data_IF_932085667168
#
_entry.id   IF_932085667168
#
_cell.length_a   1.000
_cell.length_b   1.000
_cell.length_c   1.000
_cell.angle_alpha   90.00
_cell.angle_beta   90.00
_cell.angle_gamma   90.00
#
_symmetry.space_group_name_H-M   'P 1'
#
loop_
_entity.id
_entity.type
_entity.pdbx_description
1 polymer ?
#
# COMPACT_ATOMS: atom_id res chain seq x y z
N UNK A 1 11.49 -8.32 -17.73
CA UNK A 1 11.63 -9.29 -16.48
C UNK A 1 10.44 -8.57 -15.19
N UNK A 2 9.86 -8.95 -14.93
CA UNK A 2 8.51 -8.90 -13.90
C UNK A 2 9.68 -8.56 -12.41
N UNK A 3 9.82 -7.06 -12.28
CA UNK A 3 10.05 -6.62 -10.55
C UNK A 3 9.71 -6.32 -9.87
N UNK A 4 8.15 -6.07 -9.93
CA UNK A 4 7.82 -5.40 -8.11
C UNK A 4 7.33 -6.76 -7.50
N UNK A 5 7.33 -6.49 -6.18
CA UNK A 5 7.19 -7.24 -4.30
C UNK A 5 5.81 -7.96 -4.85
N UNK A 6 6.07 -9.63 -5.16
CA UNK A 6 4.39 -10.15 -4.43
C UNK A 6 4.50 -10.68 -3.23
N UNK A 7 3.70 -11.74 -2.99
CA UNK A 7 3.44 -12.67 -2.09
C UNK A 7 3.53 -13.95 -2.61
N UNK A 8 4.40 -14.31 -1.93
CA UNK A 8 4.27 -16.55 -1.78
C UNK A 8 3.51 -16.49 -0.95
N UNK A 9 3.46 -18.15 -0.84
CA UNK A 9 1.86 -18.91 0.07
C UNK A 9 2.26 -17.89 1.44
N UNK A 10 3.52 -18.01 1.92
CA UNK A 10 3.82 -18.22 3.36
C UNK A 10 3.65 -16.22 3.94
N UNK A 11 4.40 -15.33 3.35
CA UNK A 11 3.72 -14.29 3.59
C UNK A 11 2.52 -13.30 3.20
N UNK A 12 1.55 -14.54 2.14
CA UNK A 12 -0.32 -14.27 2.27
C UNK A 12 -0.95 -14.60 2.82
N UNK A 13 -0.06 -16.06 3.70
CA UNK A 13 -0.88 -16.46 4.97
C UNK A 13 -0.80 -15.64 6.35
N UNK A 14 0.62 -14.75 6.33
CA UNK A 14 1.25 -14.75 7.61
C UNK A 14 0.29 -12.87 7.14
N UNK A 15 0.54 -12.33 6.24
CA UNK A 15 -0.34 -10.88 6.09
C UNK A 15 -1.84 -10.90 6.10
N UNK A 16 -2.49 -12.16 5.52
CA UNK A 16 -4.27 -12.50 6.03
C UNK A 16 -4.98 -12.80 7.11
N UNK A 17 -3.29 -13.49 8.10
CA UNK A 17 -3.74 -13.25 9.46
C UNK A 17 -3.62 -12.23 10.21
N UNK A 18 -2.65 -11.41 9.82
CA UNK A 18 -2.35 -10.23 10.15
C UNK A 18 -3.65 -9.29 10.08
N UNK A 19 -4.02 -8.90 8.82
CA UNK A 19 -5.62 -8.18 8.94
C UNK A 19 -6.79 -8.69 9.75
N UNK A 20 -7.02 -10.20 10.18
CA UNK A 20 -7.85 -10.54 10.51
C UNK A 20 -7.82 -10.35 12.26
N UNK A 21 -6.21 -10.53 12.54
CA UNK A 21 -5.91 -10.20 13.89
C UNK A 21 -6.03 -8.51 14.06
N UNK A 22 -6.04 -7.96 13.04
CA UNK A 22 -6.14 -6.43 13.06
C UNK A 22 -6.79 -5.80 13.31
N UNK A 23 -8.44 -6.33 12.72
CA UNK A 23 -9.74 -5.91 12.45
C UNK A 23 -9.97 -4.94 13.05
N UNK A 24 -9.74 -4.94 14.88
CA UNK A 24 -10.32 -4.76 15.87
C UNK A 24 -10.13 -3.07 15.88
N UNK A 25 -8.45 -3.45 15.86
CA UNK A 25 -7.79 -1.91 15.52
C UNK A 25 -7.62 -1.02 14.28
N UNK A 26 -7.78 -1.71 13.14
CA UNK A 26 -8.16 -1.21 11.95
C UNK A 26 -9.75 -0.25 11.57
N UNK A 27 -10.97 -0.45 12.70
CA UNK A 27 -11.99 -0.27 12.44
C UNK A 27 -12.22 0.89 13.94
N UNK A 28 -10.99 0.68 14.58
CA UNK A 28 -10.50 1.40 15.77
C UNK A 28 -9.86 2.64 14.54
N UNK A 29 -9.38 2.57 14.44
CA UNK A 29 -8.47 3.96 13.41
C UNK A 29 -8.98 4.46 12.66
N UNK A 30 -10.34 3.80 12.22
CA UNK A 30 -11.08 4.69 11.15
C UNK A 30 -12.34 5.74 12.08
N UNK A 31 -12.40 5.05 12.94
CA UNK A 31 -13.42 5.92 14.64
C UNK A 31 -12.11 6.75 14.80
N UNK A 32 -11.02 6.63 15.15
CA UNK A 32 -10.27 7.86 15.60
C UNK A 32 -10.51 9.33 14.74
N UNK A 33 -10.42 10.33 15.09
CA UNK A 33 -10.24 11.79 14.00
C UNK A 33 -8.96 12.00 14.27
N UNK A 34 -8.31 11.62 14.55
CA UNK A 34 -6.20 11.97 14.50
C UNK A 34 -5.74 11.94 13.24
N UNK A 35 -6.50 11.44 12.42
CA UNK A 35 -6.35 10.81 10.81
C UNK A 35 -6.95 11.69 10.04
N UNK A 36 -6.56 12.94 9.36
CA UNK A 36 -7.49 13.27 8.46
C UNK A 36 -7.35 12.50 6.94
N UNK A 37 -8.61 12.70 6.83
CA UNK A 37 -8.99 11.80 5.14
C UNK A 37 -7.87 12.12 3.86
N UNK A 38 -7.31 13.27 3.80
CA UNK A 38 -6.22 13.62 3.04
C UNK A 38 -4.88 12.83 3.48
N UNK A 39 -4.47 12.53 4.65
CA UNK A 39 -2.96 12.28 4.97
C UNK A 39 -3.31 10.83 5.28
N UNK A 40 -4.41 10.15 5.43
CA UNK A 40 -4.68 8.47 5.08
C UNK A 40 -4.03 8.27 3.85
N UNK A 41 -4.61 9.33 2.53
CA UNK A 41 -4.57 9.11 1.47
C UNK A 41 -2.91 9.41 1.08
N UNK A 42 -2.20 10.20 1.89
CA UNK A 42 -0.87 10.34 1.42
C UNK A 42 -0.18 9.15 2.16
N UNK A 43 -0.29 8.81 3.11
CA UNK A 43 0.32 7.41 3.44
C UNK A 43 0.23 6.15 2.55
N UNK A 44 -0.73 5.98 2.12
CA UNK A 44 -1.12 5.05 0.85
C UNK A 44 -0.76 4.97 0.41
N UNK A 45 -0.34 6.52 -0.76
CA UNK A 45 0.44 6.88 -1.44
C UNK A 45 1.94 6.71 -1.30
N UNK A 46 2.06 6.98 -0.59
CA UNK A 46 4.08 6.81 0.04
C UNK A 46 4.27 5.21 0.20
N UNK A 47 3.52 4.31 0.98
CA UNK A 47 3.48 3.12 0.74
C UNK A 47 3.52 2.53 -0.91
N UNK A 48 2.65 2.69 -1.53
CA UNK A 48 2.16 2.25 -2.49
C UNK A 48 3.62 3.07 -3.72
N UNK A 49 3.98 3.85 -3.85
CA UNK A 49 5.54 4.77 -4.66
C UNK A 49 6.40 3.16 -4.51
N UNK A 50 6.85 2.86 -3.02
CA UNK A 50 7.59 1.67 -2.77
C UNK A 50 7.09 0.56 -3.59
N UNK A 51 5.93 -0.21 -3.37
CA UNK A 51 5.58 -1.25 -4.10
C UNK A 51 5.20 -1.33 -5.08
N UNK A 52 4.76 -0.23 -6.20
CA UNK A 52 4.40 -0.02 -7.05
C UNK A 52 3.18 -0.65 -8.17
N UNK A 53 2.25 -1.04 -7.07
CA UNK A 53 0.95 -1.43 -7.35
C UNK A 53 0.50 -0.43 -8.20
N UNK A 54 -0.34 -0.75 -9.39
CA UNK A 54 -0.26 0.40 -10.18
C UNK A 54 -1.83 0.19 -9.93
N UNK A 55 -2.75 -0.58 -9.44
CA UNK A 55 -4.21 -0.46 -9.13
C UNK A 55 -4.30 0.55 -8.06
N UNK A 56 -3.49 0.19 -7.15
CA UNK A 56 -3.68 0.67 -5.97
C UNK A 56 -3.02 2.25 -5.76
N UNK A 57 -1.95 2.58 -7.12
CA UNK A 57 -1.98 4.44 -7.37
C UNK A 57 -2.82 4.66 -8.21
N UNK A 58 -3.57 4.56 -8.78
CA UNK A 58 -4.80 4.65 -9.16
C UNK A 58 -5.82 4.94 -8.43
N UNK A 59 -6.47 3.78 -7.68
CA UNK A 59 -7.84 4.00 -6.86
C UNK A 59 -7.27 5.26 -5.93
N UNK A 60 -6.10 5.38 -5.14
CA UNK A 60 -5.87 6.03 -3.98
C UNK A 60 -5.29 7.21 -4.89
N UNK A 61 -5.06 7.55 -5.85
CA UNK A 61 -4.80 9.00 -6.83
C UNK A 61 -6.16 9.64 -6.53
N UNK A 62 -7.21 8.98 -6.93
CA UNK A 62 -8.76 9.34 -7.50
C UNK A 62 -9.12 9.12 -6.27
N UNK A 63 -8.90 8.95 -5.03
CA UNK A 63 -9.44 9.40 -3.83
C UNK A 63 -8.91 10.45 -3.07
N UNK A 64 -7.27 10.41 -3.41
CA UNK A 64 -6.57 12.05 -2.62
C UNK A 64 -6.94 13.09 -3.19
N UNK A 65 -7.46 12.76 -5.16
CA UNK A 65 -7.79 14.34 -5.26
C UNK A 65 -9.41 14.45 -4.92
N UNK A 66 -10.17 13.62 -4.21
CA UNK A 66 -11.01 13.98 -4.26
C UNK A 66 -11.18 14.39 -2.48
N UNK A 67 -10.16 13.93 -1.92
CA UNK A 67 -9.73 14.58 -0.81
C UNK A 67 -9.13 15.87 -0.33
N UNK A 68 -8.87 16.47 -1.73
CA UNK A 68 -8.52 17.99 -2.06
C UNK A 68 -6.62 17.98 -2.40
N UNK A 69 -6.37 16.69 -2.14
CA UNK A 69 -4.82 16.63 -2.85
C UNK A 69 -4.32 17.23 -4.37
N UNK A 70 -3.32 17.83 -4.44
CA UNK A 70 -3.06 18.58 -5.70
C UNK A 70 -2.57 17.06 -6.57
N UNK A 71 -2.94 17.02 -8.10
CA UNK A 71 -2.11 16.40 -8.59
C UNK A 71 -0.74 16.48 -8.89
N UNK A 72 0.02 17.63 -8.67
CA UNK A 72 1.39 17.81 -8.35
C UNK A 72 1.75 16.93 -6.86
N UNK A 73 1.01 17.00 -5.83
CA UNK A 73 1.62 16.00 -4.98
C UNK A 73 1.48 14.92 -4.96
N UNK A 74 0.16 14.37 -5.80
CA UNK A 74 -0.08 12.91 -5.83
C UNK A 74 1.31 12.19 -6.64
N UNK A 75 1.87 13.25 -7.51
CA UNK A 75 2.68 12.89 -8.19
C UNK A 75 4.16 12.36 -8.11
N UNK A 76 4.17 13.46 -7.02
CA UNK A 76 5.80 13.53 -6.17
C UNK A 76 5.15 12.54 -5.04
N UNK A 77 4.47 11.95 -4.62
CA UNK A 77 4.25 11.12 -3.36
C UNK A 77 4.61 9.97 -4.05
N UNK A 78 4.38 9.55 -5.78
CA UNK A 78 4.17 8.43 -6.41
C UNK A 78 5.72 8.11 -6.73
N UNK A 79 6.16 9.46 -6.64
CA UNK A 79 7.20 9.00 -6.92
C UNK A 79 8.29 8.77 -5.91
N UNK A 80 8.39 9.10 -4.88
CA UNK A 80 8.64 8.36 -3.47
C UNK A 80 9.14 9.56 -2.64
N UNK A 81 8.87 11.38 -3.43
CA UNK A 81 9.02 12.11 -3.22
C UNK A 81 8.29 12.74 -2.13
N UNK A 82 9.03 13.14 -0.69
CA UNK A 82 8.42 13.90 0.04
C UNK A 82 8.75 15.39 -0.18
N UNK A 83 7.81 15.92 -0.85
CA UNK A 83 8.58 17.53 -0.80
C UNK A 83 8.26 18.05 0.35
N UNK A 84 8.85 19.62 0.22
CA UNK A 84 8.71 20.43 1.16
C UNK A 84 7.28 21.48 1.56
N UNK A 85 6.62 20.71 0.70
CA UNK A 85 4.67 21.33 1.01
C UNK A 85 4.36 20.32 2.02
N UNK A 86 5.02 19.11 2.15
CA UNK A 86 4.07 18.32 3.26
C UNK A 86 4.49 18.43 4.47
N UNK A 87 3.11 18.95 5.28
CA UNK A 87 3.24 19.44 6.48
C UNK A 87 4.35 19.12 7.52
N UNK A 88 4.73 19.86 8.62
CA UNK A 88 5.77 19.26 9.96
C UNK A 88 5.31 17.94 10.28
N UNK A 89 3.92 17.75 10.61
CA UNK A 89 3.39 16.66 11.17
C UNK A 89 3.16 15.35 10.20
N UNK A 90 3.04 15.82 9.02
CA UNK A 90 2.53 14.35 8.20
C UNK A 90 3.94 13.73 7.40
N UNK A 91 5.14 14.58 7.68
CA UNK A 91 6.29 14.20 7.02
C UNK A 91 7.25 12.82 7.87
N UNK A 92 6.99 12.54 9.05
CA UNK A 92 7.49 11.61 9.99
C UNK A 92 6.98 10.12 9.29
N UNK A 93 5.13 10.33 9.02
CA UNK A 93 4.25 8.80 9.09
C UNK A 93 5.01 8.84 7.60
N UNK A 94 4.79 9.92 6.50
CA UNK A 94 5.46 9.43 4.93
C UNK A 94 6.42 8.58 5.21
N UNK A 95 7.69 9.16 5.53
CA UNK A 95 8.86 8.65 6.04
C UNK A 95 8.80 7.01 6.67
N UNK A 96 7.84 6.70 7.57
CA UNK A 96 7.61 5.42 8.23
C UNK A 96 6.74 5.06 6.91
N UNK A 97 5.98 5.31 6.28
CA UNK A 97 5.17 4.41 5.55
C UNK A 97 5.94 3.68 4.60
N UNK A 98 7.25 4.78 3.57
CA UNK A 98 7.77 4.04 2.75
C UNK A 98 9.09 3.04 3.11
N UNK A 99 9.46 3.24 4.35
CA UNK A 99 10.22 2.54 5.40
C UNK A 99 9.91 1.27 5.21
N UNK A 100 8.54 1.11 6.11
CA UNK A 100 7.89 0.12 6.19
C UNK A 100 7.61 -0.82 4.67
N UNK A 101 7.10 -0.33 3.35
CA UNK A 101 6.86 -0.82 2.34
C UNK A 101 8.89 -1.34 2.40
N UNK A 102 9.46 -0.54 2.15
CA UNK A 102 11.17 -0.97 1.87
C UNK A 102 11.67 -1.98 2.42
N UNK A 103 11.20 -2.65 3.94
CA UNK A 103 11.58 -3.40 4.34
C UNK A 103 10.37 -4.48 4.94
N UNK A 104 9.78 -4.33 3.55
CA UNK A 104 8.37 -5.89 2.95
C UNK A 104 7.57 -5.96 4.32
N UNK A 105 7.79 -5.13 5.61
CA UNK A 105 6.45 -4.53 6.40
C UNK A 105 7.14 -5.28 7.58
N UNK A 106 8.19 -5.17 7.82
CA UNK A 106 9.54 -5.38 9.57
C UNK A 106 10.42 -4.10 9.14
N UNK A 107 9.41 -3.30 9.68
CA UNK A 107 10.37 -1.67 9.97
C UNK A 107 11.56 -2.19 11.03
N UNK A 108 12.70 -1.42 11.11
CA UNK A 108 13.50 -1.23 12.29
C UNK A 108 12.93 -0.57 13.29
N UNK A 109 13.15 -1.07 14.84
CA UNK A 109 12.58 -0.49 15.92
C UNK A 109 12.87 0.86 16.43
N UNK A 110 14.13 1.59 15.50
CA UNK A 110 14.33 3.05 15.14
C UNK A 110 13.45 3.69 14.69
N UNK A 111 12.88 3.45 13.45
CA UNK A 111 11.19 3.70 13.08
C UNK A 111 10.51 3.86 13.58
N UNK A 112 10.32 2.70 14.29
CA UNK A 112 9.10 2.77 15.55
C UNK A 112 9.17 3.60 16.18
N UNK A 113 10.07 4.21 17.09
CA UNK A 113 10.38 4.65 17.85
C UNK A 113 10.17 5.89 17.65
N UNK A 114 10.89 6.45 16.32
CA UNK A 114 10.30 7.79 15.33
C UNK A 114 9.20 7.97 15.57
N UNK A 115 8.24 7.11 14.67
CA UNK A 115 6.86 7.14 15.00
C UNK A 115 6.13 7.55 16.46
N UNK A 116 6.33 6.93 17.08
CA UNK A 116 5.97 6.58 18.06
C UNK A 116 6.30 8.14 19.10
N UNK A 117 7.19 9.17 18.87
CA UNK A 117 7.99 10.41 19.05
C UNK A 117 6.94 11.11 18.36
N UNK A 118 7.04 11.37 17.23
CA UNK A 118 6.55 12.11 16.45
C UNK A 118 4.46 11.99 16.72
N UNK A 119 4.08 11.21 16.96
CA UNK A 119 2.66 10.85 17.08
C UNK A 119 1.70 10.33 18.32
N UNK A 120 2.88 9.76 19.16
CA UNK A 120 2.36 9.49 20.65
C UNK A 120 1.69 7.96 20.03
N UNK A 121 1.57 6.91 21.16
CA UNK A 121 1.15 5.73 21.07
C UNK A 121 -0.11 4.99 20.64
N UNK A 122 -1.22 5.86 20.32
CA UNK A 122 -2.29 6.02 19.77
C UNK A 122 -2.21 6.02 18.40
N UNK A 123 -1.60 7.57 17.91
CA UNK A 123 -1.78 7.77 16.67
C UNK A 123 -0.76 7.06 15.68
N UNK A 124 0.09 6.66 16.33
CA UNK A 124 1.20 5.82 15.75
C UNK A 124 0.99 4.16 15.31
N UNK A 125 -0.25 4.00 16.08
CA UNK A 125 -0.90 2.57 15.76
C UNK A 125 -2.18 2.36 14.24
N UNK A 126 -2.34 3.72 14.61
CA UNK A 126 -3.73 4.29 13.81
C UNK A 126 -2.47 4.15 12.35
N UNK A 127 -1.69 4.89 12.09
CA UNK A 127 -0.43 5.29 10.95
C UNK A 127 -0.03 3.92 10.81
N UNK A 128 0.38 2.65 11.38
CA UNK A 128 0.91 1.37 11.43
C UNK A 128 -0.16 0.74 10.87
N UNK A 129 -1.42 0.52 11.04
CA UNK A 129 -2.59 -0.04 10.93
C UNK A 129 -2.72 0.07 9.22
N UNK A 130 -3.25 1.44 8.92
CA UNK A 130 -3.35 1.79 7.47
C UNK A 130 -2.09 1.42 6.47
N UNK A 131 -1.16 1.70 7.29
CA UNK A 131 0.16 1.17 6.32
C UNK A 131 0.55 -0.66 5.86
N UNK A 132 0.16 -1.11 7.27
CA UNK A 132 -0.23 -2.53 6.99
C UNK A 132 -0.78 -2.88 5.99
N UNK A 133 -2.52 -2.42 5.74
CA UNK A 133 -3.77 -2.67 5.59
C UNK A 133 -3.33 -2.41 3.54
N UNK A 134 -2.56 -1.16 3.14
CA UNK A 134 -2.35 -0.82 1.92
C UNK A 134 -0.93 -1.62 1.50
N UNK A 135 0.00 -1.99 2.60
CA UNK A 135 0.86 -3.40 2.07
C UNK A 135 0.13 -4.50 1.80
N UNK A 136 -0.30 -5.00 2.04
CA UNK A 136 -1.16 -5.68 2.01
C UNK A 136 -1.65 -5.81 0.52
N UNK A 137 -2.89 -4.50 0.32
CA UNK A 137 -3.39 -4.52 -1.27
C UNK A 137 -2.12 -4.14 -2.01
N UNK A 138 -1.32 -3.71 -1.83
CA UNK A 138 -0.38 -3.43 -2.66
C UNK A 138 0.30 -4.71 -3.17
N UNK A 139 0.41 -5.74 -2.44
CA UNK A 139 1.04 -6.79 -2.50
C UNK A 139 0.11 -7.84 -3.47
N UNK A 140 -1.22 -7.54 -3.27
CA UNK A 140 -2.43 -8.25 -3.66
C UNK A 140 -2.22 -8.19 -5.48
N UNK A 141 -2.08 -6.66 -5.59
CA UNK A 141 -2.34 -6.16 -7.25
C UNK A 141 -1.40 -6.40 -7.61
N UNK A 142 0.04 -6.68 -7.11
CA UNK A 142 1.38 -6.92 -7.51
C UNK A 142 1.15 -8.83 -8.11
N UNK A 143 0.65 -9.77 -6.85
CA UNK A 143 0.58 -10.74 -7.47
C UNK A 143 -0.53 -11.30 -8.44
N UNK A 144 -1.63 -10.30 -8.39
CA UNK A 144 -2.59 -10.07 -9.49
C UNK A 144 -1.75 -10.23 -10.69
N UNK A 145 -1.18 -8.68 -11.04
CA UNK A 145 -0.03 -8.70 -12.50
C UNK A 145 0.67 -9.19 -12.34
N UNK A 146 1.65 -10.24 -11.29
CA UNK A 146 2.44 -11.42 -11.65
C UNK A 146 1.58 -12.52 -12.75
N UNK A 147 0.69 -12.84 -12.45
CA UNK A 147 0.16 -13.83 -13.09
C UNK A 147 -0.24 -13.55 -14.74
N UNK A 148 -1.13 -12.28 -14.80
CA UNK A 148 -1.12 -11.38 -15.96
C UNK A 148 0.66 -11.56 -16.85
N UNK A 149 1.53 -10.81 -16.38
CA UNK A 149 2.83 -10.94 -17.08
C UNK A 149 3.19 -12.42 -16.98
N UNK A 150 3.17 -13.43 -16.43
CA UNK A 150 3.69 -14.58 -17.26
C UNK A 150 2.83 -15.07 -18.26
N UNK A 151 1.52 -14.84 -18.49
CA UNK A 151 0.71 -15.34 -19.60
C UNK A 151 1.24 -14.45 -20.93
N UNK A 152 2.56 -13.29 -20.53
CA UNK A 152 2.82 -12.59 -21.67
C UNK A 152 4.30 -13.09 -21.98
N UNK A 153 4.98 -14.01 -21.13
CA UNK A 153 6.00 -14.62 -21.29
C UNK A 153 7.26 -13.80 -20.38
N UNK A 154 6.95 -12.94 -19.60
CA UNK A 154 7.25 -12.51 -18.22
C UNK A 154 7.66 -12.91 -16.41
N UNK A 155 7.61 -14.36 -16.04
CA UNK A 155 7.11 -14.42 -14.98
C UNK A 155 8.08 -13.70 -13.92
N UNK A 156 7.19 -13.47 -12.96
CA UNK A 156 8.27 -13.24 -11.88
C UNK A 156 8.86 -14.19 -11.11
N UNK A 157 10.29 -13.64 -10.45
CA UNK A 157 11.58 -14.64 -10.71
C UNK A 157 11.06 -15.70 -9.64
N UNK A 158 10.95 -14.95 -8.40
CA UNK A 158 10.47 -16.00 -7.19
C UNK A 158 8.93 -16.19 -6.58
N UNK A 159 8.32 -16.94 -8.13
CA UNK A 159 6.70 -17.06 -7.87
C UNK A 159 6.46 -18.47 -8.35
N UNK A 160 5.56 -18.83 -7.53
CA UNK A 160 4.97 -20.05 -7.98
C UNK A 160 4.10 -20.27 -8.73
N UNK A 161 4.01 -20.40 -10.09
CA UNK A 161 2.63 -21.03 -10.80
C UNK A 161 1.31 -21.15 -10.43
N UNK A 162 1.71 -22.40 -9.47
CA UNK A 162 0.28 -23.12 -8.72
C UNK A 162 -0.63 -21.36 -7.76
N UNK A 163 0.56 -20.89 -6.98
CA UNK A 163 0.09 -19.84 -5.83
C UNK A 163 -0.34 -18.86 -6.80
N UNK A 164 0.02 -18.81 -8.48
CA UNK A 164 -0.23 -17.29 -8.75
C UNK A 164 -1.30 -17.73 -9.16
N UNK A 165 -1.98 -18.77 -10.22
CA UNK A 165 -3.31 -19.17 -10.43
C UNK A 165 -4.05 -19.21 -9.42
N UNK A 166 -3.70 -19.59 -8.31
CA UNK A 166 -4.74 -19.55 -7.21
C UNK A 166 -4.84 -18.50 -6.56
N UNK A 167 -4.07 -17.82 -6.78
CA UNK A 167 -4.41 -16.20 -5.88
C UNK A 167 -5.30 -15.10 -7.12
N UNK A 168 -4.75 -15.51 -8.65
CA UNK A 168 -5.73 -14.67 -9.51
C UNK A 168 -6.89 -15.00 -9.42
N UNK A 169 -7.38 -16.58 -9.50
CA UNK A 169 -8.69 -16.45 -9.21
C UNK A 169 -9.61 -16.07 -8.22
N UNK A 170 -9.13 -16.46 -7.08
CA UNK A 170 -9.31 -16.03 -5.63
C UNK A 170 -10.05 -14.60 -5.36
N UNK A 171 -8.78 -13.51 -6.08
CA UNK A 171 -8.47 -11.95 -6.01
C UNK A 171 -9.03 -11.47 -7.26
N UNK A 172 -9.63 -12.65 -8.65
CA UNK A 172 -10.08 -11.97 -9.30
C UNK A 172 -11.87 -11.14 -9.24
N UNK A 173 -12.48 -11.17 -8.52
CA UNK A 173 -13.93 -10.25 -8.37
C UNK A 173 -13.32 -8.96 -7.97
N UNK A 174 -12.18 -8.65 -7.39
CA UNK A 174 -11.37 -7.62 -6.75
C UNK A 174 -10.51 -6.42 -7.73
N UNK A 175 -10.07 -7.35 -8.05
CA UNK A 175 -9.00 -6.98 -9.06
C UNK A 175 -9.50 -6.95 -10.17
N UNK A 176 -10.05 -7.56 -10.89
CA UNK A 176 -10.55 -8.10 -12.24
C UNK A 176 -11.29 -6.57 -12.28
N UNK A 177 -12.61 -5.88 -11.80
CA UNK A 177 -12.69 -4.38 -12.12
C UNK A 177 -11.79 -3.44 -12.34
N UNK A 178 -10.80 -3.44 -11.11
CA UNK A 178 -9.72 -2.30 -11.26
C UNK A 178 -8.55 -2.60 -12.26
N UNK A 179 -8.72 -3.89 -12.87
CA UNK A 179 -7.90 -4.26 -13.70
C UNK A 179 -8.44 -3.22 -15.60
N UNK A 180 -10.24 -3.71 -15.56
CA UNK A 180 -11.06 -2.78 -16.66
C UNK A 180 -10.54 -1.58 -16.72
N UNK A 181 -10.93 -0.71 -15.07
CA UNK A 181 -11.12 0.52 -15.05
C UNK A 181 -9.45 1.49 -15.33
N UNK A 182 -8.46 0.82 -15.16
CA UNK A 182 -7.30 1.46 -15.49
C UNK A 182 -7.52 1.20 -17.44
N UNK A 183 -7.67 0.18 -18.12
CA UNK A 183 -7.58 0.24 -19.42
C UNK A 183 -8.15 0.81 -20.08
N UNK A 184 -9.71 1.19 -19.20
CA UNK A 184 -10.64 2.46 -19.84
C UNK A 184 -10.07 3.82 -20.07
N UNK A 185 -9.69 4.35 -18.66
CA UNK A 185 -9.70 5.38 -18.16
C UNK A 185 -7.57 5.67 -17.58
N UNK A 186 -6.81 5.59 -18.33
CA UNK A 186 -5.75 5.58 -17.82
C UNK A 186 -5.76 6.73 -17.43
N UNK A 187 -5.03 7.73 -16.63
CA UNK A 187 -4.38 8.18 -15.22
C UNK A 187 -3.64 8.97 -16.15
#
# INVERSE_FOLDING_TARGET
MFKKRIFTPMTFAEGLAGLVMGLPASIGARMHKGISHAFAEKLRLATTSVNGCVYCSYAHSMIAMRAGITREEIDLLLKGEIGCEVGSFEAPGLFFAQHYAETGGNPDSGMLDKLKLAYGDELSKDILVLVREIQFANLSGNTFDAFLSRLKGDPAADSSLIFEVFFFLVSLPIQGPAYFMIKIRPV
#
